data_IF_688429468568
#
_entry.id   IF_688429468568
#
_cell.length_a   1.000
_cell.length_b   1.000
_cell.length_c   1.000
_cell.angle_alpha   90.00
_cell.angle_beta   90.00
_cell.angle_gamma   90.00
#
_symmetry.space_group_name_H-M   'P 1'
#
loop_
_entity.id
_entity.type
_entity.pdbx_description
1 polymer ?
#
# COMPACT_ATOMS: atom_id res chain seq x y z
N UNK A 1 11.89 14.69 -17.40
CA UNK A 1 11.83 15.72 -16.11
C UNK A 1 11.95 15.33 -14.85
N UNK A 2 12.39 15.50 -14.01
CA UNK A 2 12.38 15.08 -12.65
C UNK A 2 11.49 14.66 -12.51
N UNK A 3 11.09 13.39 -11.56
CA UNK A 3 9.58 13.06 -11.24
C UNK A 3 9.49 13.28 -9.58
N UNK A 4 8.55 13.88 -9.02
CA UNK A 4 8.52 14.02 -7.84
C UNK A 4 7.04 13.22 -7.04
N UNK A 5 7.97 12.89 -6.05
CA UNK A 5 6.47 12.09 -5.19
C UNK A 5 5.84 13.00 -4.59
N UNK A 6 4.15 12.40 -4.82
CA UNK A 6 3.25 13.19 -3.70
C UNK A 6 4.04 13.21 -2.13
N UNK A 7 3.73 13.88 -0.90
CA UNK A 7 4.26 13.58 0.17
C UNK A 7 3.18 12.67 0.56
N UNK A 8 2.00 12.39 0.24
CA UNK A 8 1.38 12.04 0.92
C UNK A 8 0.91 10.50 -0.11
N UNK A 9 1.72 10.15 -1.00
CA UNK A 9 1.47 8.79 -1.70
C UNK A 9 0.63 7.83 -0.82
N UNK A 10 1.64 7.33 0.23
CA UNK A 10 1.73 6.46 0.85
C UNK A 10 0.92 6.01 2.08
N UNK A 11 0.21 7.29 2.59
CA UNK A 11 -0.74 7.45 3.55
C UNK A 11 -1.74 6.86 4.00
N UNK A 12 -2.71 6.53 2.73
CA UNK A 12 -3.77 5.70 2.64
C UNK A 12 -3.40 3.72 2.81
N UNK A 13 -2.22 3.58 2.56
CA UNK A 13 -1.55 2.34 2.74
C UNK A 13 -0.96 1.98 4.09
N UNK A 14 -0.93 3.16 4.75
CA UNK A 14 -0.33 2.59 6.26
C UNK A 14 -1.72 3.04 7.25
N UNK A 15 -2.74 4.10 6.57
CA UNK A 15 -4.08 4.38 7.23
C UNK A 15 -4.88 2.54 7.00
N UNK A 16 -4.84 2.08 6.22
CA UNK A 16 -5.45 0.59 5.70
C UNK A 16 -4.62 -0.44 6.41
N UNK A 17 -3.17 -0.15 7.19
CA UNK A 17 -2.75 -1.16 7.70
C UNK A 17 -3.23 -1.17 9.09
N UNK A 18 -3.26 0.08 10.05
CA UNK A 18 -3.36 0.78 11.24
C UNK A 18 -5.55 -0.10 11.36
N UNK A 19 -5.93 0.77 10.73
CA UNK A 19 -7.06 0.12 10.81
C UNK A 19 -7.20 -1.24 10.36
N UNK A 20 -6.99 -1.91 9.64
CA UNK A 20 -7.66 -3.23 9.41
C UNK A 20 -6.27 -4.35 9.92
N UNK A 21 -4.95 -3.62 10.56
CA UNK A 21 -4.08 -4.75 11.34
C UNK A 21 -4.70 -4.38 12.82
N UNK A 22 -3.30 -3.84 13.43
CA UNK A 22 -3.53 -3.00 14.87
C UNK A 22 -4.65 -2.65 15.62
N UNK A 23 -6.06 -1.72 14.87
CA UNK A 23 -7.17 -1.33 15.37
C UNK A 23 -8.06 -2.94 15.52
N UNK A 24 -7.49 -3.82 14.38
CA UNK A 24 -8.28 -4.83 14.71
C UNK A 24 -8.04 -6.38 15.20
N UNK A 25 -6.98 -6.39 16.03
CA UNK A 25 -6.54 -7.42 16.40
C UNK A 25 -5.73 -6.86 18.05
N UNK A 26 -6.45 -7.68 19.41
CA UNK A 26 -6.48 -7.34 20.50
C UNK A 26 -4.68 -7.44 21.01
N UNK A 27 -4.18 -8.53 20.39
CA UNK A 27 -2.70 -8.88 20.62
C UNK A 27 -1.82 -9.42 19.41
N UNK A 28 -0.81 -9.22 19.74
CA UNK A 28 0.43 -9.07 18.62
C UNK A 28 0.03 -8.78 17.21
N UNK A 29 -0.21 -7.63 17.19
CA UNK A 29 -0.63 -6.56 16.12
C UNK A 29 0.76 -6.66 15.86
N UNK A 30 1.01 -6.38 14.20
CA UNK A 30 2.38 -5.89 13.76
C UNK A 30 2.30 -5.34 12.32
N UNK A 31 2.77 -4.44 12.23
CA UNK A 31 2.98 -3.43 10.96
C UNK A 31 4.59 -4.18 10.34
N UNK A 32 5.01 -4.79 9.02
CA UNK A 32 6.63 -4.23 8.54
C UNK A 32 6.10 -3.22 7.09
N UNK A 33 7.15 -2.78 7.33
CA UNK A 33 6.96 -1.43 6.21
C UNK A 33 8.58 -1.88 5.28
N UNK A 34 8.74 -1.40 4.32
CA UNK A 34 9.92 -1.59 3.30
C UNK A 34 9.84 -0.36 2.28
N UNK A 35 10.72 0.13 2.24
CA UNK A 35 10.47 1.58 1.14
C UNK A 35 12.20 1.28 0.84
N UNK A 36 12.16 0.83 -0.65
CA UNK A 36 13.34 0.97 -1.64
C UNK A 36 13.44 2.12 -2.84
N UNK A 37 14.47 2.48 -2.76
CA UNK A 37 14.64 4.12 -3.94
C UNK A 37 15.84 3.86 -4.79
N UNK A 38 15.90 3.86 -5.62
CA UNK A 38 16.69 4.40 -6.85
C UNK A 38 16.86 5.54 -7.53
N UNK A 39 17.46 5.55 -8.82
CA UNK A 39 17.33 6.96 -9.68
C UNK A 39 16.19 6.38 -10.63
N UNK A 40 15.99 5.43 -10.65
CA UNK A 40 14.82 4.60 -12.00
C UNK A 40 13.24 4.26 -11.17
N UNK A 41 13.29 3.53 -9.66
CA UNK A 41 12.31 3.21 -9.35
C UNK A 41 12.27 3.31 -8.04
N UNK A 42 10.91 3.70 -7.36
CA UNK A 42 10.71 3.65 -6.07
C UNK A 42 9.25 1.97 -5.98
N UNK A 43 10.08 1.57 -4.81
CA UNK A 43 9.43 0.38 -4.29
C UNK A 43 9.04 0.34 -2.84
N UNK A 44 7.69 0.43 -2.48
CA UNK A 44 6.90 0.92 -0.72
C UNK A 44 6.33 -0.56 -0.96
N UNK A 45 6.64 -1.49 0.17
CA UNK A 45 5.62 -2.58 0.48
C UNK A 45 5.60 -2.37 2.12
N UNK A 46 3.77 -2.60 2.41
CA UNK A 46 3.41 -2.63 3.58
C UNK A 46 2.44 -3.92 3.50
N UNK A 47 2.78 -4.32 4.62
CA UNK A 47 2.69 -5.96 5.28
C UNK A 47 2.06 -5.78 6.61
N UNK A 48 0.39 -6.39 7.14
CA UNK A 48 0.32 -6.08 8.29
C UNK A 48 -0.29 -7.52 8.83
N UNK A 49 -0.52 -8.64 9.81
CA UNK A 49 -1.32 -9.28 10.14
C UNK A 49 -2.78 -8.57 10.18
N UNK A 50 -3.64 -9.76 10.25
CA UNK A 50 -5.16 -9.21 10.26
C UNK A 50 -5.69 -10.87 10.80
N UNK A 51 -6.90 -10.90 11.62
CA UNK A 51 -8.06 -11.52 11.77
C UNK A 51 -8.94 -11.85 10.29
N UNK A 52 -8.66 -12.90 9.82
CA UNK A 52 -9.64 -13.02 8.54
C UNK A 52 -11.37 -13.49 8.96
N UNK A 53 -11.66 -12.22 9.51
CA UNK A 53 -13.70 -11.99 9.23
C UNK A 53 -13.91 -11.76 8.42
N UNK A 54 -14.18 -12.55 7.79
CA UNK A 54 -14.92 -12.57 6.09
C UNK A 54 -14.95 -11.75 5.61
N UNK A 55 -13.98 -12.15 4.07
CA UNK A 55 -14.56 -11.67 2.85
C UNK A 55 -14.79 -9.75 3.01
N UNK A 56 -13.35 -8.98 3.27
CA UNK A 56 -13.31 -7.39 3.44
C UNK A 56 -12.59 -7.38 1.87
N UNK A 57 -14.16 -6.55 1.43
CA UNK A 57 -13.98 -5.27 0.05
C UNK A 57 -12.80 -4.83 0.41
N UNK A 58 -12.33 -4.45 -1.00
CA UNK A 58 -11.23 -3.21 -0.90
C UNK A 58 -12.01 -1.61 -0.60
N UNK A 59 -11.61 -1.09 0.30
CA UNK A 59 -11.64 0.05 0.94
C UNK A 59 -11.81 1.32 -0.40
N UNK A 60 -12.77 2.37 -0.39
CA UNK A 60 -12.64 3.68 -0.50
C UNK A 60 -11.10 3.63 -0.94
N UNK A 61 -10.03 4.04 -0.01
CA UNK A 61 -8.58 4.45 0.05
C UNK A 61 -7.81 3.68 -1.21
N UNK A 62 -7.75 2.55 -1.54
CA UNK A 62 -7.63 1.63 -2.30
C UNK A 62 -7.78 2.15 -3.93
N UNK A 63 -8.97 3.03 -4.18
CA UNK A 63 -9.77 2.98 -5.33
C UNK A 63 -8.97 4.43 -5.39
N UNK A 64 -9.22 5.42 -3.98
CA UNK A 64 -8.82 6.89 -4.36
C UNK A 64 -7.34 6.15 -5.00
N UNK A 65 -6.53 5.96 -4.34
CA UNK A 65 -5.11 5.59 -4.71
C UNK A 65 -4.75 5.08 -5.98
N UNK A 66 -5.62 4.30 -6.76
CA UNK A 66 -5.25 3.77 -7.94
C UNK A 66 -6.07 4.79 -9.05
N UNK A 67 -6.95 5.69 -8.80
CA UNK A 67 -7.39 6.68 -9.87
C UNK A 67 -6.41 7.70 -9.88
N UNK A 68 -5.84 7.87 -8.35
CA UNK A 68 -4.35 9.05 -7.87
C UNK A 68 -3.12 8.75 -9.11
N UNK A 69 -2.91 7.77 -8.61
CA UNK A 69 -1.78 6.45 -9.75
C UNK A 69 -1.65 6.62 -11.34
N UNK A 70 -3.19 6.40 -11.41
CA UNK A 70 -2.85 6.33 -12.92
C UNK A 70 -3.44 8.00 -13.65
N UNK A 71 -3.53 9.35 -12.87
CA UNK A 71 -3.45 10.24 -13.05
C UNK A 71 -2.03 10.90 -13.20
N UNK A 72 -1.14 10.42 -11.85
CA UNK A 72 0.20 11.04 -11.73
C UNK A 72 1.44 10.33 -12.58
N UNK A 73 1.28 9.25 -12.88
CA UNK A 73 1.67 7.45 -13.13
C UNK A 73 1.53 6.83 -14.02
N UNK A 74 0.48 7.62 -15.27
CA UNK A 74 -0.11 6.71 -16.39
C UNK A 74 1.11 5.69 -16.85
N UNK A 75 0.71 4.38 -16.66
CA UNK A 75 1.52 3.15 -17.53
C UNK A 75 3.08 2.80 -16.51
N UNK A 76 3.15 3.98 -16.04
CA UNK A 76 4.21 3.93 -14.53
C UNK A 76 4.51 3.39 -13.61
N UNK A 77 3.33 2.81 -13.09
CA UNK A 77 3.35 2.30 -11.87
C UNK A 77 2.61 1.18 -11.87
N UNK A 78 2.90 0.00 -10.25
CA UNK A 78 2.14 -0.89 -9.92
C UNK A 78 1.82 -0.81 -8.91
N UNK A 79 0.30 -1.38 -8.45
CA UNK A 79 -0.10 -1.87 -7.16
C UNK A 79 -0.69 -2.96 -7.55
N UNK A 80 -0.10 -3.83 -6.33
CA UNK A 80 0.04 -5.09 -5.75
C UNK A 80 -0.64 -5.39 -4.51
N UNK A 81 -2.09 -6.46 -4.43
CA UNK A 81 -2.26 -6.62 -3.39
C UNK A 81 -2.42 -8.34 -3.05
N UNK A 82 -1.73 -8.15 -2.01
CA UNK A 82 -1.28 -10.10 -1.84
C UNK A 82 -1.93 -10.37 -0.60
N UNK A 83 -3.11 -11.32 -0.60
CA UNK A 83 -3.56 -11.69 0.71
C UNK A 83 -3.36 -13.39 1.21
N UNK A 84 -3.04 -13.31 1.99
CA UNK A 84 -2.68 -14.65 2.86
C UNK A 84 -3.63 -14.66 3.66
N UNK A 85 -3.99 -15.88 4.82
CA UNK A 85 -4.89 -16.50 5.89
C UNK A 85 -4.86 -15.76 7.03
N UNK A 86 -3.50 -14.87 7.48
CA UNK A 86 -3.56 -14.10 8.13
C UNK A 86 -2.64 -12.82 8.18
N UNK A 87 -2.13 -12.46 6.81
CA UNK A 87 -1.34 -11.24 6.35
C UNK A 87 -1.86 -10.53 4.98
N UNK A 88 -1.89 -9.51 5.14
CA UNK A 88 -2.02 -8.51 4.32
C UNK A 88 -1.02 -7.27 3.67
N UNK A 89 -0.73 -7.87 2.56
CA UNK A 89 0.09 -7.01 1.69
C UNK A 89 0.00 -6.33 0.63
N UNK A 90 0.48 -4.97 0.43
CA UNK A 90 0.32 -4.40 -0.83
C UNK A 90 1.71 -3.83 -1.09
N UNK A 91 1.83 -3.75 -2.21
CA UNK A 91 2.87 -3.37 -3.30
C UNK A 91 2.50 -2.01 -4.10
N UNK A 92 3.73 -1.18 -3.84
CA UNK A 92 3.79 -0.05 -4.83
C UNK A 92 4.76 -0.02 -5.19
N UNK A 93 5.24 -0.01 -6.98
CA UNK A 93 6.40 0.39 -7.58
C UNK A 93 5.79 1.60 -8.17
N UNK A 94 6.71 2.66 -8.18
CA UNK A 94 6.47 3.41 -9.56
C UNK A 94 7.91 3.97 -10.31
N UNK A 95 7.75 4.23 -11.78
CA UNK A 95 8.82 4.44 -12.65
C UNK A 95 9.21 5.89 -12.39
N UNK A 96 10.49 6.28 -11.95
CA UNK A 96 10.83 7.20 -12.12
C UNK A 96 11.69 8.11 -13.24
N UNK A 97 11.43 7.42 -14.15
CA UNK A 97 12.15 7.87 -15.56
C UNK A 97 11.10 7.40 -16.88
#
# INVERSE_FOLDING_TARGET
EKRTLPPMLFINLLENAFKHGVESLTDAAWIKIDLNSNSERIRFSIENNYESKNGRKAGIGLQNLRRRLELLYPDSHRLEIIKADSTYRTELEIQLK
#
